data_IF_781840816993
#
_entry.id   IF_781840816993
#
_cell.length_a   1.000
_cell.length_b   1.000
_cell.length_c   1.000
_cell.angle_alpha   90.00
_cell.angle_beta   90.00
_cell.angle_gamma   90.00
#
_symmetry.space_group_name_H-M   'P 1'
#
loop_
_entity.id
_entity.type
_entity.pdbx_description
1 polymer ?
#
# COMPACT_ATOMS: atom_id res chain seq x y z
N UNK A 1 20.05 -7.95 -66.29
CA UNK A 1 19.62 -8.39 -67.53
C UNK A 1 19.86 -9.83 -67.13
N UNK A 2 19.28 -10.65 -65.94
CA UNK A 2 19.22 -11.66 -65.34
C UNK A 2 18.30 -12.64 -64.79
N UNK A 3 16.61 -11.38 -64.92
CA UNK A 3 15.31 -12.01 -64.18
C UNK A 3 14.49 -12.92 -65.55
N UNK A 4 14.44 -12.73 -67.01
CA UNK A 4 13.94 -12.68 -68.01
C UNK A 4 13.86 -13.54 -68.57
N UNK A 5 14.47 -14.84 -68.41
CA UNK A 5 14.58 -16.01 -69.20
C UNK A 5 13.96 -17.75 -68.82
N UNK A 6 13.72 -17.93 -67.76
CA UNK A 6 13.63 -19.41 -67.53
C UNK A 6 12.24 -20.15 -66.64
N UNK A 7 11.45 -20.53 -67.19
CA UNK A 7 10.46 -21.86 -66.39
C UNK A 7 9.39 -21.62 -65.98
N UNK A 8 8.91 -20.06 -66.30
CA UNK A 8 7.91 -19.57 -65.80
C UNK A 8 6.41 -19.64 -66.10
N UNK A 9 5.50 -21.11 -65.78
CA UNK A 9 4.02 -20.60 -66.32
C UNK A 9 3.70 -21.37 -65.38
N UNK A 10 3.76 -22.74 -64.65
CA UNK A 10 3.03 -23.57 -64.11
C UNK A 10 3.41 -23.71 -62.83
N UNK A 11 4.40 -23.90 -62.78
CA UNK A 11 5.04 -24.39 -61.05
C UNK A 11 5.47 -22.60 -60.26
N UNK A 12 5.49 -21.95 -60.78
CA UNK A 12 5.44 -20.43 -60.47
C UNK A 12 4.73 -20.05 -60.18
N UNK A 13 3.69 -20.35 -60.81
CA UNK A 13 2.21 -19.54 -60.69
C UNK A 13 1.42 -20.10 -59.19
N UNK A 14 1.60 -21.33 -59.28
CA UNK A 14 0.67 -22.20 -57.88
C UNK A 14 1.99 -22.06 -56.69
N UNK A 15 3.31 -22.10 -56.85
CA UNK A 15 4.26 -21.26 -55.74
C UNK A 15 3.82 -20.30 -55.25
N UNK A 16 3.42 -19.29 -56.03
CA UNK A 16 3.13 -17.88 -56.28
C UNK A 16 1.71 -17.89 -55.11
N UNK A 17 0.47 -18.66 -55.70
CA UNK A 17 -0.55 -18.69 -55.47
C UNK A 17 -1.09 -19.09 -53.74
N UNK A 18 0.76 -19.93 -53.24
CA UNK A 18 0.70 -20.90 -52.75
C UNK A 18 1.21 -19.87 -51.15
N UNK A 19 2.54 -18.92 -51.59
CA UNK A 19 2.55 -17.88 -51.27
C UNK A 19 1.60 -16.73 -50.47
N UNK A 20 1.06 -16.68 -51.30
CA UNK A 20 -0.09 -15.13 -51.47
C UNK A 20 -1.27 -15.99 -50.51
N UNK A 21 -1.28 -17.15 -50.72
CA UNK A 21 -2.15 -17.81 -49.10
C UNK A 21 -1.77 -17.57 -47.58
N UNK A 22 -0.29 -18.30 -47.93
CA UNK A 22 0.41 -18.44 -46.52
C UNK A 22 1.03 -17.38 -45.64
N UNK A 23 1.22 -16.23 -46.53
CA UNK A 23 1.97 -15.35 -45.82
C UNK A 23 0.92 -14.03 -45.08
N UNK A 24 0.34 -14.27 -45.63
CA UNK A 24 -0.93 -13.19 -44.42
C UNK A 24 -1.45 -14.19 -43.63
N UNK A 25 -1.53 -15.22 -43.74
CA UNK A 25 -1.53 -15.96 -42.22
C UNK A 25 -0.09 -16.12 -41.34
N UNK A 26 0.79 -16.09 -41.69
CA UNK A 26 2.51 -15.97 -41.39
C UNK A 26 1.92 -14.62 -40.67
N UNK A 27 1.97 -13.94 -41.35
CA UNK A 27 2.28 -12.54 -40.99
C UNK A 27 1.29 -11.58 -39.90
N UNK A 28 -0.24 -12.31 -39.89
CA UNK A 28 -1.42 -12.56 -38.72
C UNK A 28 -0.48 -13.31 -37.56
N UNK A 29 -0.29 -14.40 -37.55
CA UNK A 29 0.11 -14.91 -36.34
C UNK A 29 2.04 -14.55 -35.88
N UNK A 30 2.69 -13.78 -36.70
CA UNK A 30 3.53 -12.98 -36.14
C UNK A 30 3.24 -11.38 -35.53
N UNK A 31 2.22 -10.85 -35.88
CA UNK A 31 1.60 -9.65 -35.33
C UNK A 31 0.90 -10.17 -33.98
N UNK A 32 0.40 -10.80 -34.43
CA UNK A 32 -0.46 -11.70 -32.65
C UNK A 32 0.48 -12.19 -31.77
N UNK A 33 1.69 -12.59 -32.17
CA UNK A 33 2.21 -13.14 -31.06
C UNK A 33 3.48 -11.90 -30.26
N UNK A 34 3.80 -10.85 -31.27
CA UNK A 34 4.50 -9.71 -30.58
C UNK A 34 2.82 -8.64 -29.59
N UNK A 35 2.33 -8.45 -30.34
CA UNK A 35 1.18 -7.91 -29.28
C UNK A 35 1.10 -8.72 -28.44
N UNK A 36 0.87 -9.92 -28.20
CA UNK A 36 0.26 -10.62 -27.01
C UNK A 36 1.57 -10.48 -25.93
N UNK A 37 2.77 -10.79 -26.43
CA UNK A 37 3.71 -10.29 -25.35
C UNK A 37 3.53 -8.52 -24.56
N UNK A 38 3.61 -7.79 -25.32
CA UNK A 38 3.00 -6.21 -24.66
C UNK A 38 2.30 -6.16 -23.91
N UNK A 39 1.11 -6.90 -24.35
CA UNK A 39 -0.40 -7.06 -23.60
C UNK A 39 -0.26 -7.82 -22.11
N UNK A 40 0.39 -8.83 -21.96
CA UNK A 40 1.02 -9.97 -21.15
C UNK A 40 1.98 -8.93 -19.68
N UNK A 41 2.47 -7.98 -20.48
CA UNK A 41 3.79 -7.25 -19.48
C UNK A 41 2.99 -6.43 -18.91
N UNK A 42 1.83 -5.68 -19.56
CA UNK A 42 0.95 -4.83 -19.22
C UNK A 42 -0.25 -5.09 -18.03
N UNK A 43 -0.51 -5.72 -18.15
CA UNK A 43 -1.26 -6.81 -17.39
C UNK A 43 -0.50 -7.36 -15.84
N UNK A 44 0.56 -7.68 -16.10
CA UNK A 44 1.36 -7.76 -14.60
C UNK A 44 1.98 -6.80 -13.91
N UNK A 45 2.18 -5.59 -14.93
CA UNK A 45 2.46 -4.55 -14.22
C UNK A 45 1.13 -3.81 -13.36
N UNK A 46 0.28 -4.02 -14.22
CA UNK A 46 -1.37 -2.82 -13.65
C UNK A 46 -1.88 -3.67 -12.79
N UNK A 47 -1.51 -5.41 -12.67
CA UNK A 47 -1.93 -6.16 -10.91
C UNK A 47 -1.46 -5.94 -10.02
N UNK A 48 0.17 -5.70 -10.38
CA UNK A 48 1.76 -5.25 -9.09
C UNK A 48 1.16 -4.13 -8.89
N UNK A 49 0.31 -3.10 -9.59
CA UNK A 49 0.31 -2.00 -8.92
C UNK A 49 -1.02 -1.92 -8.42
N UNK A 50 -1.85 -2.37 -8.36
CA UNK A 50 -3.11 -2.63 -7.87
C UNK A 50 -2.44 -3.53 -6.52
N UNK A 51 -2.02 -4.19 -6.83
CA UNK A 51 -2.02 -4.56 -5.19
C UNK A 51 -1.01 -3.96 -4.24
N UNK A 52 -0.04 -3.32 -4.58
CA UNK A 52 1.07 -2.49 -4.02
C UNK A 52 -0.32 -1.63 -3.58
N UNK A 53 -0.97 -0.65 -4.47
CA UNK A 53 -1.67 0.55 -4.57
C UNK A 53 -3.12 0.15 -2.78
N UNK A 54 -3.14 -1.37 -3.00
CA UNK A 54 -4.04 -2.29 -2.02
C UNK A 54 -3.41 -1.93 -0.83
N UNK A 55 -2.22 -2.43 -0.80
CA UNK A 55 -1.32 -2.68 0.51
C UNK A 55 -0.82 -1.12 1.01
N UNK A 56 -0.68 -0.50 0.59
CA UNK A 56 -0.21 0.76 0.46
C UNK A 56 -1.97 1.91 1.08
N UNK A 57 -3.27 1.63 0.67
CA UNK A 57 -4.46 1.90 0.77
C UNK A 57 -4.60 1.41 2.16
N UNK A 58 -4.56 -0.48 2.90
CA UNK A 58 -4.78 -0.75 3.95
C UNK A 58 -4.21 -0.04 4.98
N UNK A 59 -2.59 0.06 4.89
CA UNK A 59 -1.97 1.45 5.63
C UNK A 59 -2.46 2.57 6.06
N UNK A 60 -3.04 3.62 5.11
CA UNK A 60 -3.95 4.60 5.25
C UNK A 60 -5.02 4.71 6.25
N UNK A 61 -6.06 3.52 5.94
CA UNK A 61 -6.64 3.25 6.73
C UNK A 61 -6.54 2.75 7.80
N UNK A 62 -5.25 1.98 8.34
CA UNK A 62 -5.32 1.90 9.67
C UNK A 62 -4.89 2.48 10.58
N UNK A 63 -3.95 3.90 9.61
CA UNK A 63 -3.02 5.36 10.48
C UNK A 63 -4.41 6.31 10.70
N UNK A 64 -4.95 6.28 9.59
CA UNK A 64 -7.09 7.27 9.64
C UNK A 64 -7.32 6.51 11.02
N UNK A 65 -7.44 5.17 11.11
CA UNK A 65 -8.59 4.63 12.36
C UNK A 65 -7.95 5.09 13.64
N UNK A 66 -6.89 5.28 13.66
CA UNK A 66 -6.13 5.43 15.16
C UNK A 66 -5.63 6.90 15.34
N UNK A 67 -5.59 7.59 14.30
CA UNK A 67 -6.30 9.53 14.40
C UNK A 67 -7.48 9.56 15.00
N UNK A 68 -8.44 8.87 14.39
CA UNK A 68 -9.56 9.32 15.15
C UNK A 68 -10.22 8.93 16.09
N UNK A 69 -9.34 7.55 16.44
CA UNK A 69 -9.47 6.96 17.98
C UNK A 69 -8.63 7.85 18.83
N UNK A 70 -7.82 8.22 18.90
CA UNK A 70 -6.55 8.92 19.89
C UNK A 70 -7.51 10.52 19.67
N UNK A 71 -7.94 10.78 19.00
CA UNK A 71 -8.78 12.51 19.14
C UNK A 71 -9.92 12.18 19.71
N UNK A 72 -10.84 11.09 20.02
CA UNK A 72 -11.74 11.19 20.33
C UNK A 72 -11.39 11.20 22.21
N UNK A 73 -9.84 9.58 22.32
CA UNK A 73 -9.79 10.19 23.87
C UNK A 73 -9.22 11.12 23.87
N UNK A 74 -8.42 12.04 23.49
CA UNK A 74 -7.62 12.83 23.82
C UNK A 74 -9.26 14.17 24.37
N UNK A 75 -10.18 13.70 23.95
CA UNK A 75 -11.64 14.53 24.51
C UNK A 75 -12.17 14.38 25.76
N UNK A 76 -11.91 12.64 26.31
CA UNK A 76 -12.22 12.70 27.04
C UNK A 76 -11.85 12.98 28.26
N UNK A 77 -12.89 13.49 29.16
CA UNK A 77 -13.22 14.06 30.55
C UNK A 77 -11.70 13.37 31.53
N UNK A 78 -11.86 12.37 31.78
CA UNK A 78 -10.31 12.12 32.18
C UNK A 78 -9.19 12.49 32.54
N UNK A 79 -8.98 13.05 31.09
CA UNK A 79 -7.61 13.51 30.49
C UNK A 79 -7.42 14.75 30.87
N UNK A 80 -8.90 15.58 29.95
CA UNK A 80 -9.12 16.80 30.17
C UNK A 80 -8.71 17.43 31.82
N UNK A 81 -9.34 16.73 32.82
CA UNK A 81 -9.27 17.34 34.41
C UNK A 81 -8.15 16.57 34.75
N UNK A 82 -7.34 16.16 34.35
CA UNK A 82 -6.44 15.08 34.73
C UNK A 82 -6.56 13.75 35.87
N UNK A 83 -7.89 13.37 35.95
CA UNK A 83 -7.93 12.09 36.97
C UNK A 83 -6.81 10.87 35.98
N UNK A 84 -6.15 10.96 36.51
CA UNK A 84 -5.04 9.91 35.83
C UNK A 84 -5.41 7.93 36.43
N UNK A 85 -6.33 8.04 37.24
CA UNK A 85 -6.75 6.51 37.68
C UNK A 85 -7.83 6.38 36.78
N UNK A 86 -9.05 7.11 36.77
CA UNK A 86 -9.98 6.79 36.21
C UNK A 86 -9.31 6.57 34.61
N UNK A 87 -8.37 7.32 33.99
CA UNK A 87 -7.60 7.54 32.47
C UNK A 87 -7.71 5.47 32.01
N UNK A 88 -6.76 5.11 33.06
CA UNK A 88 -6.24 4.21 33.08
C UNK A 88 -7.12 3.24 33.01
N UNK A 89 -8.09 3.27 33.82
CA UNK A 89 -8.78 2.16 33.98
C UNK A 89 -10.04 2.22 32.45
N UNK A 90 -10.17 3.68 31.84
CA UNK A 90 -10.79 3.64 30.66
C UNK A 90 -9.83 3.05 29.28
N UNK A 91 -8.41 3.48 29.56
CA UNK A 91 -7.70 3.03 28.38
C UNK A 91 -7.35 1.44 28.23
N UNK A 92 -7.85 0.63 29.78
CA UNK A 92 -7.66 -0.65 29.81
C UNK A 92 -8.84 -1.47 29.18
N UNK A 93 -10.01 -0.61 29.74
CA UNK A 93 -11.19 -1.14 28.98
C UNK A 93 -11.02 -1.04 27.32
N UNK A 94 -10.56 0.17 26.82
CA UNK A 94 -10.26 0.38 25.50
C UNK A 94 -9.45 -0.60 24.63
N UNK A 95 -8.63 -1.10 25.38
CA UNK A 95 -7.16 -2.25 24.87
C UNK A 95 -8.23 -3.25 24.30
N UNK A 96 -9.06 -3.90 25.40
CA UNK A 96 -9.79 -4.96 25.11
C UNK A 96 -10.37 -5.37 24.03
N UNK A 97 -11.06 -3.82 23.51
CA UNK A 97 -12.37 -3.95 22.47
C UNK A 97 -10.96 -3.92 21.23
N UNK A 98 -9.81 -2.61 21.39
CA UNK A 98 -9.00 -3.23 20.18
C UNK A 98 -8.10 -3.50 19.64
N UNK A 99 -8.22 -4.36 20.00
CA UNK A 99 -6.99 -5.77 19.52
C UNK A 99 -6.08 -5.50 18.72
N UNK A 100 -6.53 -4.72 18.13
CA UNK A 100 -4.85 -4.49 16.90
C UNK A 100 -4.09 -3.11 17.56
N UNK A 101 -4.25 -2.81 18.61
CA UNK A 101 -2.99 -1.98 18.99
C UNK A 101 -2.40 -2.74 20.30
N UNK A 102 -1.21 -2.23 20.50
CA UNK A 102 -0.29 -2.89 21.50
C UNK A 102 -0.67 -2.27 22.93
N UNK A 103 -1.07 -1.15 22.77
CA UNK A 103 -0.93 -0.36 24.43
C UNK A 103 -1.44 1.30 23.63
N UNK A 104 -2.08 1.62 24.58
CA UNK A 104 -2.33 2.92 24.48
C UNK A 104 -2.16 3.87 25.90
N UNK A 105 -1.60 5.02 25.73
CA UNK A 105 -0.43 5.88 26.74
C UNK A 105 -1.17 7.31 26.64
N UNK A 106 -0.78 8.17 27.90
CA UNK A 106 -1.05 9.63 27.78
C UNK A 106 0.47 9.97 28.41
N UNK A 107 0.63 10.82 27.35
CA UNK A 107 2.23 11.40 27.54
C UNK A 107 2.33 13.25 28.45
N UNK A 108 2.78 13.29 29.27
CA UNK A 108 2.97 14.71 29.67
C UNK A 108 3.80 15.61 28.67
N UNK A 109 4.05 16.85 28.54
CA UNK A 109 5.14 17.70 28.09
C UNK A 109 6.40 16.99 28.15
N UNK A 110 7.29 16.67 29.12
CA UNK A 110 8.20 16.10 29.53
C UNK A 110 8.49 14.42 29.12
N UNK A 111 7.55 13.96 28.97
CA UNK A 111 7.55 12.73 27.91
C UNK A 111 7.53 11.51 28.74
N UNK A 112 7.35 11.92 30.30
CA UNK A 112 6.71 10.60 30.95
C UNK A 112 4.96 10.77 30.86
N UNK A 113 4.91 8.95 31.16
CA UNK A 113 3.70 8.42 30.94
C UNK A 113 3.24 8.48 31.64
N UNK A 114 1.56 9.34 31.79
CA UNK A 114 0.89 9.47 32.77
C UNK A 114 -0.49 8.85 33.16
N UNK A 115 -0.65 8.20 31.83
CA UNK A 115 -2.03 6.64 32.09
C UNK A 115 -1.85 5.89 30.94
N UNK A 116 -1.38 4.92 30.94
CA UNK A 116 -1.50 3.47 29.86
C UNK A 116 -2.54 2.72 30.32
N UNK A 117 -2.73 2.29 29.17
CA UNK A 117 -3.54 0.77 29.57
C UNK A 117 -3.09 -0.45 29.73
N UNK A 118 -2.14 -0.61 29.70
CA UNK A 118 -1.20 -1.85 30.62
C UNK A 118 -0.22 -0.83 31.84
N UNK A 119 -0.44 -1.86 32.76
CA UNK A 119 0.38 -1.80 34.48
C UNK A 119 1.80 -1.96 34.08
N UNK A 120 2.33 -0.20 33.86
CA UNK A 120 4.03 -0.09 34.02
C UNK A 120 4.67 -0.71 35.02
N UNK A 121 6.01 -1.79 35.21
CA UNK A 121 6.44 -1.85 36.45
C UNK A 121 7.28 -1.33 36.23
N UNK A 122 8.06 -0.28 35.50
CA UNK A 122 9.02 1.46 35.82
C UNK A 122 8.55 2.22 35.28
N UNK A 123 8.68 3.41 35.64
CA UNK A 123 8.50 4.79 34.76
C UNK A 123 8.97 4.67 33.51
N UNK A 124 8.86 5.00 32.53
CA UNK A 124 8.92 5.08 30.89
C UNK A 124 8.97 6.88 30.45
N UNK A 125 9.54 6.83 29.96
CA UNK A 125 10.20 8.29 29.30
C UNK A 125 10.26 8.14 27.82
N UNK A 126 9.68 9.18 26.90
CA UNK A 126 9.09 9.17 25.72
C UNK A 126 10.15 10.40 24.85
N UNK A 127 10.77 11.22 25.64
CA UNK A 127 10.93 12.53 25.34
C UNK A 127 12.67 12.64 24.30
N UNK A 128 13.40 11.11 24.15
CA UNK A 128 14.45 10.92 23.47
C UNK A 128 13.75 10.45 21.85
N UNK A 129 12.52 10.31 21.63
CA UNK A 129 11.78 9.82 20.83
C UNK A 129 11.84 11.02 19.62
N UNK A 130 11.84 10.78 18.55
CA UNK A 130 11.41 11.75 17.22
C UNK A 130 10.02 12.15 17.28
N UNK A 131 9.20 11.10 16.92
CA UNK A 131 7.76 11.41 17.07
C UNK A 131 7.45 12.19 18.27
N UNK A 132 7.79 11.83 19.61
CA UNK A 132 7.78 12.75 20.66
C UNK A 132 7.89 14.60 20.47
N UNK A 133 9.07 14.98 19.32
CA UNK A 133 9.67 15.98 19.94
C UNK A 133 9.12 16.58 18.40
N UNK A 134 8.23 16.20 17.40
CA UNK A 134 7.72 16.58 16.75
C UNK A 134 6.50 16.71 16.41
N UNK A 135 5.72 16.19 17.41
CA UNK A 135 4.01 16.19 17.96
C UNK A 135 4.37 17.54 18.64
N UNK A 136 4.79 17.83 19.63
CA UNK A 136 5.35 19.18 20.51
C UNK A 136 5.38 20.26 19.54
N UNK A 137 6.13 20.13 18.53
CA UNK A 137 6.40 21.35 17.66
C UNK A 137 5.32 21.80 16.91
N UNK A 138 4.35 20.53 16.35
CA UNK A 138 3.47 20.90 15.36
C UNK A 138 2.12 20.62 16.16
N UNK A 139 2.10 20.27 16.94
CA UNK A 139 0.55 19.88 17.89
C UNK A 139 -0.46 19.28 16.81
N UNK A 140 -0.42 18.79 15.75
CA UNK A 140 -0.21 17.88 15.21
C UNK A 140 -0.70 16.08 15.18
N UNK A 141 -1.24 15.35 14.83
CA UNK A 141 -0.94 13.86 14.34
C UNK A 141 0.21 14.03 14.17
N UNK A 142 1.23 12.66 14.45
CA UNK A 142 2.44 12.27 14.15
C UNK A 142 2.71 10.86 14.12
N UNK A 143 3.06 10.35 13.17
CA UNK A 143 3.63 8.77 12.91
C UNK A 143 5.21 8.88 12.82
N UNK A 144 5.41 7.74 13.61
CA UNK A 144 7.14 7.25 13.83
C UNK A 144 7.46 5.95 13.83
#
# INVERSE_FOLDING_TARGET
MVFRAFFSSLRVRSIGLVLIAVVPALGLILCTASFQRQQASLEARTNLMRLAKLVAANQTQAIEGARQLLIAIAQLPEIQQGNWDACNQTLSNLIEQYQSYVALSVLDPQGNVRCSSLPLSQPINFADRLYFRQVLATQEFVVG
#
